data_IF_261420572438
#
_entry.id   IF_261420572438
#
_cell.length_a   1.000
_cell.length_b   1.000
_cell.length_c   1.000
_cell.angle_alpha   90.00
_cell.angle_beta   90.00
_cell.angle_gamma   90.00
#
_symmetry.space_group_name_H-M   'P 1'
#
loop_
_entity.id
_entity.type
_entity.pdbx_description
1 polymer ?
#
# COMPACT_ATOMS: atom_id res chain seq x y z
N UNK A 1 -38.10 -45.27 10.16
CA UNK A 1 -38.09 -46.28 8.81
C UNK A 1 -36.89 -44.46 7.40
N UNK A 2 -36.31 -45.72 7.17
CA UNK A 2 -35.09 -44.63 6.05
C UNK A 2 -35.92 -44.10 5.19
N UNK A 3 -35.55 -43.11 4.19
CA UNK A 3 -35.40 -43.14 3.23
C UNK A 3 -35.21 -41.10 3.07
N UNK A 4 -34.41 -40.26 2.03
CA UNK A 4 -33.54 -41.17 1.02
C UNK A 4 -33.04 -39.41 0.02
N UNK A 5 -31.16 -39.61 -0.40
CA UNK A 5 -31.31 -38.74 -1.44
C UNK A 5 -31.80 -37.74 -1.80
N UNK A 6 -31.45 -36.63 -2.23
CA UNK A 6 -31.61 -36.02 -3.49
C UNK A 6 -31.20 -34.43 -3.35
N UNK A 7 -29.75 -34.41 -3.72
CA UNK A 7 -29.03 -34.46 -4.80
C UNK A 7 -29.88 -33.21 -5.31
N UNK A 8 -29.33 -31.60 -5.70
CA UNK A 8 -29.37 -30.99 -6.60
C UNK A 8 -30.83 -29.52 -6.37
N UNK A 9 -30.47 -28.37 -6.75
CA UNK A 9 -30.56 -27.49 -7.29
C UNK A 9 -29.20 -26.06 -7.10
N UNK A 10 -28.79 -25.65 -8.56
CA UNK A 10 -27.89 -24.22 -8.12
C UNK A 10 -28.80 -23.18 -8.29
N UNK A 11 -28.93 -22.48 -7.19
CA UNK A 11 -29.88 -20.90 -7.57
C UNK A 11 -29.02 -19.81 -7.51
N UNK A 12 -28.76 -19.25 -8.69
CA UNK A 12 -28.23 -18.17 -8.35
C UNK A 12 -27.94 -16.66 -7.22
N UNK A 13 -27.01 -16.15 -7.52
CA UNK A 13 -26.95 -14.70 -7.16
C UNK A 13 -26.97 -14.74 -5.04
N UNK A 14 -25.68 -14.07 -4.99
CA UNK A 14 -25.03 -13.16 -4.08
C UNK A 14 -24.23 -12.10 -4.59
N UNK A 15 -24.46 -11.80 -6.00
CA UNK A 15 -24.18 -10.38 -6.38
C UNK A 15 -24.60 -9.47 -5.30
N UNK A 16 -23.81 -9.24 -4.00
CA UNK A 16 -24.02 -7.71 -3.32
C UNK A 16 -22.88 -8.05 -2.45
N UNK A 17 -21.74 -6.76 -2.65
CA UNK A 17 -21.02 -6.86 -1.34
C UNK A 17 -19.62 -6.84 -2.09
N UNK A 18 -18.95 -5.80 -3.00
CA UNK A 18 -17.67 -5.25 -2.80
C UNK A 18 -17.72 -3.96 -3.15
N UNK A 19 -18.75 -3.44 -2.59
CA UNK A 19 -18.53 -2.00 -2.67
C UNK A 19 -17.40 -1.66 -1.11
N UNK A 20 -15.88 -1.37 -2.32
CA UNK A 20 -14.47 -1.14 -2.01
C UNK A 20 -14.49 -2.03 -0.27
N UNK A 21 -13.90 -3.33 -0.30
CA UNK A 21 -12.99 -3.64 1.02
C UNK A 21 -12.06 -2.86 1.16
N UNK A 22 -11.75 -2.10 2.01
CA UNK A 22 -10.23 -1.35 2.18
C UNK A 22 -9.38 -3.12 1.78
N UNK A 23 -8.85 -2.55 0.86
CA UNK A 23 -6.86 -3.38 0.90
C UNK A 23 -7.11 -3.81 1.99
N UNK A 24 -6.98 -5.42 2.79
CA UNK A 24 -7.25 -5.49 3.74
C UNK A 24 -5.77 -5.07 4.67
N UNK A 25 -6.04 -4.14 5.66
CA UNK A 25 -4.40 -2.98 6.25
C UNK A 25 -3.58 -3.04 5.26
N UNK A 26 -3.84 -2.13 4.10
CA UNK A 26 -2.22 -1.80 4.03
C UNK A 26 -1.30 -1.64 4.70
N UNK A 27 -0.48 -2.45 4.70
CA UNK A 27 0.42 -3.11 5.86
C UNK A 27 1.46 -1.87 6.21
N UNK A 28 1.35 -0.80 7.45
CA UNK A 28 1.93 0.59 6.89
C UNK A 28 2.75 0.23 8.36
N UNK A 29 2.61 -0.82 9.28
CA UNK A 29 3.61 -1.39 10.29
C UNK A 29 5.35 -1.93 9.33
N UNK A 30 4.80 -2.91 8.37
CA UNK A 30 5.56 -2.97 7.28
C UNK A 30 6.04 -2.02 6.58
N UNK A 31 5.87 -1.49 5.91
CA UNK A 31 6.12 -0.34 5.67
C UNK A 31 6.95 0.81 6.16
N UNK A 32 7.05 0.94 7.40
CA UNK A 32 7.81 2.09 8.44
C UNK A 32 8.88 0.88 8.78
N UNK A 33 8.48 -0.54 8.93
CA UNK A 33 9.72 -1.45 9.16
C UNK A 33 10.73 -1.70 8.49
N UNK A 34 10.27 -1.46 7.00
CA UNK A 34 11.06 -1.68 5.66
C UNK A 34 11.84 -0.27 5.24
N UNK A 35 11.45 1.02 5.72
CA UNK A 35 11.89 2.04 6.00
C UNK A 35 13.18 2.05 6.76
N UNK A 36 12.90 1.83 8.03
CA UNK A 36 13.81 1.68 9.32
C UNK A 36 14.69 0.71 8.77
N UNK A 37 14.62 -0.50 8.26
CA UNK A 37 15.91 -2.01 7.93
C UNK A 37 16.71 -1.47 6.68
N UNK A 38 15.85 -0.74 6.46
CA UNK A 38 16.53 0.53 4.45
C UNK A 38 17.77 1.93 4.73
N UNK A 39 17.40 1.92 6.57
CA UNK A 39 18.55 3.04 7.06
C UNK A 39 17.52 4.63 6.31
N UNK A 40 15.86 4.43 6.06
CA UNK A 40 15.58 5.55 5.49
C UNK A 40 15.78 7.18 6.12
N UNK A 41 16.64 8.02 5.49
CA UNK A 41 16.81 8.90 5.74
C UNK A 41 15.96 10.28 5.96
N UNK A 42 14.77 9.79 5.89
CA UNK A 42 13.08 10.70 5.89
C UNK A 42 12.66 10.45 7.53
N UNK A 43 13.12 9.16 7.96
CA UNK A 43 12.65 8.80 9.40
C UNK A 43 13.05 9.95 10.44
N UNK A 44 13.84 10.83 10.29
CA UNK A 44 14.30 11.81 11.12
C UNK A 44 14.70 13.13 10.46
N UNK A 45 14.21 14.20 11.24
CA UNK A 45 14.69 15.68 10.68
C UNK A 45 15.69 16.20 12.18
N UNK A 46 16.76 16.44 11.15
CA UNK A 46 18.14 16.81 12.70
C UNK A 46 18.09 15.60 13.49
N UNK A 47 17.78 15.68 14.41
CA UNK A 47 17.76 14.73 15.75
C UNK A 47 16.47 14.16 16.38
N UNK A 48 15.16 14.67 15.58
CA UNK A 48 14.15 14.44 16.20
C UNK A 48 13.07 13.64 14.62
N UNK A 49 12.72 12.48 15.72
CA UNK A 49 12.30 11.34 14.71
C UNK A 49 10.79 11.51 13.95
N UNK A 50 10.55 11.19 12.97
CA UNK A 50 9.23 12.23 12.36
C UNK A 50 8.04 11.30 12.74
N UNK A 51 6.99 11.47 13.00
CA UNK A 51 5.68 10.97 13.45
C UNK A 51 5.48 9.71 12.21
N UNK A 52 5.48 8.65 12.86
CA UNK A 52 5.02 7.75 11.78
C UNK A 52 3.56 8.10 11.00
N UNK A 53 2.85 8.41 11.52
CA UNK A 53 1.93 8.76 10.89
C UNK A 53 2.32 10.05 9.21
N UNK A 54 3.07 10.81 9.36
CA UNK A 54 3.59 11.61 8.39
C UNK A 54 4.28 10.66 7.56
N UNK A 55 4.96 10.16 7.79
CA UNK A 55 6.01 9.23 6.99
C UNK A 55 4.89 8.14 6.35
N UNK A 56 3.81 7.55 6.76
CA UNK A 56 2.84 6.90 6.33
C UNK A 56 2.02 7.55 5.38
N UNK A 57 1.65 8.52 5.62
CA UNK A 57 0.83 9.50 4.62
C UNK A 57 1.87 10.14 3.35
N UNK A 58 3.25 10.24 3.57
CA UNK A 58 4.09 10.63 1.98
C UNK A 58 4.09 9.28 1.40
N UNK A 59 4.18 8.24 1.69
CA UNK A 59 3.93 6.66 1.38
C UNK A 59 2.71 6.37 0.49
N UNK A 60 1.05 6.74 1.54
CA UNK A 60 0.22 6.91 0.48
C UNK A 60 0.02 7.71 -0.74
N UNK A 61 0.50 8.97 -0.50
CA UNK A 61 0.80 10.07 -1.59
C UNK A 61 1.12 9.48 -2.54
N UNK A 62 2.94 9.00 -2.45
CA UNK A 62 3.56 7.90 -3.72
C UNK A 62 2.30 6.86 -4.25
N UNK A 63 1.32 5.89 -3.63
CA UNK A 63 0.48 5.33 -4.39
C UNK A 63 -0.48 6.30 -5.17
N UNK A 64 -1.12 6.98 -4.23
CA UNK A 64 -2.16 7.73 -4.92
C UNK A 64 -1.46 8.05 -6.29
N UNK A 65 -0.40 8.57 -6.39
CA UNK A 65 0.42 8.87 -7.55
C UNK A 65 0.07 8.32 -8.76
N UNK A 66 0.84 6.84 -8.40
CA UNK A 66 0.74 5.58 -9.10
C UNK A 66 -0.60 5.42 -9.37
N UNK A 67 -1.40 5.47 -8.54
CA UNK A 67 -2.87 5.08 -9.10
C UNK A 67 -3.80 5.78 -10.32
N UNK A 68 -3.19 7.60 -10.27
CA UNK A 68 -3.33 7.91 -10.83
C UNK A 68 -2.52 7.81 -12.62
N UNK A 69 -1.69 6.93 -12.58
CA UNK A 69 -1.11 6.60 -13.68
C UNK A 69 0.15 7.18 -14.01
N UNK A 70 0.69 8.18 -12.94
CA UNK A 70 2.03 8.69 -13.14
C UNK A 70 3.12 7.86 -12.89
N UNK A 71 4.30 7.39 -13.63
CA UNK A 71 5.16 6.76 -14.15
C UNK A 71 6.21 6.60 -12.35
N UNK A 72 6.46 5.43 -12.04
CA UNK A 72 7.59 5.41 -11.24
C UNK A 72 8.30 7.04 -11.14
N UNK A 73 9.54 6.90 -12.15
CA UNK A 73 10.24 8.04 -12.26
C UNK A 73 9.74 9.45 -12.00
N UNK A 74 8.38 9.33 -12.21
CA UNK A 74 7.77 10.88 -12.13
C UNK A 74 7.94 11.03 -10.83
N UNK A 75 7.12 9.95 -10.15
CA UNK A 75 6.24 10.27 -8.79
C UNK A 75 8.04 10.49 -7.85
N UNK A 76 9.21 9.90 -8.33
CA UNK A 76 10.42 10.11 -7.30
C UNK A 76 10.78 11.26 -7.45
N UNK A 77 10.87 11.72 -8.76
CA UNK A 77 11.12 13.43 -8.74
C UNK A 77 10.30 14.38 -8.19
N UNK A 78 9.08 14.16 -7.49
CA UNK A 78 7.85 14.43 -6.81
C UNK A 78 7.99 14.14 -5.38
N UNK A 79 8.44 12.92 -4.97
CA UNK A 79 8.16 12.72 -3.75
C UNK A 79 9.49 13.59 -3.44
N UNK A 80 10.63 13.45 -3.74
CA UNK A 80 12.23 14.20 -3.08
C UNK A 80 12.76 14.84 -4.38
N UNK A 81 12.85 15.91 -4.98
CA UNK A 81 13.55 16.44 -6.32
C UNK A 81 15.03 16.75 -5.86
N UNK A 82 15.40 16.65 -4.53
CA UNK A 82 16.81 16.86 -4.39
C UNK A 82 17.17 15.80 -4.23
N UNK A 83 17.03 14.35 -3.77
CA UNK A 83 17.38 13.49 -3.64
C UNK A 83 16.81 12.38 -4.08
N UNK A 84 16.63 11.74 -5.13
CA UNK A 84 15.88 10.51 -6.08
C UNK A 84 15.91 9.19 -5.32
N UNK A 85 17.35 9.19 -4.60
CA UNK A 85 17.44 7.77 -4.27
C UNK A 85 16.32 7.89 -2.64
N UNK A 86 16.69 8.42 -2.18
CA UNK A 86 15.34 8.74 -0.78
C UNK A 86 14.02 8.86 -1.42
N UNK A 87 13.24 9.31 -2.28
CA UNK A 87 12.64 9.03 -3.07
C UNK A 87 12.53 7.20 -3.64
N UNK A 88 13.52 7.07 -3.79
CA UNK A 88 13.39 5.57 -4.36
C UNK A 88 13.19 4.61 -3.13
N UNK A 89 13.26 5.01 -2.16
CA UNK A 89 13.53 3.92 -1.27
C UNK A 89 11.99 3.80 -0.42
N UNK A 90 11.59 5.31 -0.28
CA UNK A 90 10.17 5.17 -0.15
C UNK A 90 8.87 4.65 -1.08
N UNK A 91 9.12 5.14 -2.09
CA UNK A 91 8.34 4.67 -3.28
C UNK A 91 8.59 2.95 -3.34
N UNK A 92 9.65 2.16 -3.32
CA UNK A 92 9.90 1.29 -3.24
C UNK A 92 9.05 0.60 -1.84
N UNK A 93 9.26 0.86 -0.98
CA UNK A 93 8.88 0.49 0.48
C UNK A 93 6.94 0.84 0.65
N UNK A 94 6.76 1.57 -0.21
CA UNK A 94 4.93 1.86 -0.42
C UNK A 94 4.61 0.55 -1.30
N UNK A 95 5.13 0.79 -2.36
CA UNK A 95 4.82 -0.52 -3.15
C UNK A 95 4.46 -1.73 -2.80
N UNK A 96 5.66 -2.19 -1.83
CA UNK A 96 5.63 -3.43 -1.84
C UNK A 96 4.51 -3.57 -0.38
N UNK A 97 4.06 -2.51 0.37
CA UNK A 97 3.37 -2.58 1.54
C UNK A 97 2.20 -2.31 1.46
N UNK A 98 1.93 -1.07 1.01
CA UNK A 98 0.47 0.04 1.08
C UNK A 98 -0.02 0.07 -0.44
N UNK A 99 1.01 -0.35 -1.54
CA UNK A 99 -0.05 -0.27 -2.75
C UNK A 99 0.51 -1.27 -4.10
N UNK A 100 0.53 -2.88 -3.42
CA UNK A 100 1.39 -3.62 -4.00
C UNK A 100 0.28 -3.72 -5.59
N UNK A 101 -0.66 -3.40 -5.46
CA UNK A 101 -1.46 -3.43 -6.85
C UNK A 101 -0.99 -2.46 -8.28
N UNK A 102 0.14 -1.37 -7.76
CA UNK A 102 1.08 -0.30 -8.71
C UNK A 102 2.36 -1.29 -9.05
N UNK A 103 2.81 -2.80 -8.17
CA UNK A 103 3.82 -3.12 -9.68
C UNK A 103 3.60 -3.38 -10.40
#
# INVERSE_FOLDING_TARGET
>A
MKKQFLMGTVAAGLAIGFIGAPTASADEAGFLNELRANGFPGLTVGDAQMPDGVVVANGWMACNRLHLGEKPEQTLAQLNPNDVDKGRMLLNAAQHNLCPDTL
#
